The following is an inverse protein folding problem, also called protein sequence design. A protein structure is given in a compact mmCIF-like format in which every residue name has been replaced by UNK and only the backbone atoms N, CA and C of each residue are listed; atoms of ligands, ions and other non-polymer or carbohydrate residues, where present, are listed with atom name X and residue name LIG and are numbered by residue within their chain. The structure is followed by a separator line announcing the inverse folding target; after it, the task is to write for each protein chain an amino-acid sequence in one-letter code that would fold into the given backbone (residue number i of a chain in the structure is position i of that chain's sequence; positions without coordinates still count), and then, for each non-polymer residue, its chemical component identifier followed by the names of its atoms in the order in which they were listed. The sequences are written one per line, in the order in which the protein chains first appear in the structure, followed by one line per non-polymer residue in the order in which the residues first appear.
data_IF_297678981829
#
_entry.id   IF_297678981829
#
_cell.length_a   1.000
_cell.length_b   1.000
_cell.length_c   1.000
_cell.angle_alpha   90.00
_cell.angle_beta   90.00
_cell.angle_gamma   90.00
#
_symmetry.space_group_name_H-M   'P 1'
#
loop_
_entity.id
_entity.type
_entity.pdbx_description
1 polymer ?
#
# COMPACT_ATOMS: atom_id res chain seq x y z
N UNK A 1 -10.26 80.34 31.87
CA UNK A 1 -9.63 81.67 32.33
C UNK A 1 -8.36 81.28 31.60
N UNK A 2 -8.21 81.77 30.51
CA UNK A 2 -7.18 81.96 28.68
C UNK A 2 -6.47 80.34 28.38
N UNK A 3 -6.77 79.95 27.45
CA UNK A 3 -6.58 80.73 25.94
C UNK A 3 -5.68 81.26 25.90
N UNK A 4 -4.51 80.66 25.04
CA UNK A 4 -3.78 81.34 24.00
C UNK A 4 -2.61 80.39 23.26
N UNK A 5 -3.05 79.95 21.67
CA UNK A 5 -2.15 79.28 21.22
C UNK A 5 -0.82 80.19 20.52
N UNK A 6 0.12 79.86 20.21
CA UNK A 6 0.88 80.20 18.99
C UNK A 6 1.99 79.41 18.75
N UNK A 7 1.74 79.35 16.85
CA UNK A 7 3.23 78.92 16.02
C UNK A 7 3.94 80.19 15.78
N UNK A 8 4.71 79.73 15.54
CA UNK A 8 5.31 79.67 13.81
C UNK A 8 6.52 78.70 14.00
N UNK A 9 7.81 77.97 13.08
CA UNK A 9 8.01 79.08 11.74
C UNK A 9 8.40 77.89 11.14
N UNK A 10 8.42 77.65 10.06
CA UNK A 10 9.56 77.40 8.70
C UNK A 10 10.73 78.43 8.35
N UNK A 11 11.86 78.08 8.41
CA UNK A 11 13.03 78.81 8.32
C UNK A 11 13.56 78.01 7.07
N UNK A 12 13.71 78.99 5.85
CA UNK A 12 14.78 77.96 4.62
C UNK A 12 15.94 78.60 4.83
N UNK A 13 16.96 78.17 4.53
CA UNK A 13 18.03 78.18 3.76
C UNK A 13 18.09 79.61 3.47
N UNK A 14 19.54 80.53 3.51
CA UNK A 14 20.49 80.22 2.48
C UNK A 14 21.92 81.49 3.46
N UNK A 15 22.90 81.32 2.39
CA UNK A 15 23.96 82.46 3.01
C UNK A 15 25.13 81.59 3.66
N UNK A 16 26.44 81.73 3.56
CA UNK A 16 27.19 82.09 2.32
C UNK A 16 28.91 82.06 2.42
N UNK A 17 29.44 82.37 1.31
CA UNK A 17 30.68 82.75 1.05
C UNK A 17 31.94 82.20 2.30
N UNK A 18 32.88 82.02 1.91
CA UNK A 18 33.93 81.73 0.91
C UNK A 18 35.29 80.89 1.14
N UNK A 19 35.59 80.45 -0.17
CA UNK A 19 37.28 80.32 -0.56
C UNK A 19 38.07 80.31 0.09
N UNK A 20 39.45 79.88 0.51
CA UNK A 20 40.30 79.95 0.38
C UNK A 20 41.10 78.33 -0.48
N UNK A 21 41.69 78.35 -1.91
CA UNK A 21 42.10 77.12 -2.20
C UNK A 21 43.39 76.82 -1.52
N UNK A 22 43.31 75.64 -1.35
CA UNK A 22 44.83 74.79 -0.83
C UNK A 22 44.87 73.59 -2.37
N UNK A 23 45.98 74.17 -3.25
CA UNK A 23 46.65 73.57 -3.80
C UNK A 23 47.09 71.67 -3.10
N UNK A 24 46.41 71.06 -3.84
CA UNK A 24 47.17 69.84 -3.45
C UNK A 24 48.01 69.57 -4.07
N UNK A 25 48.82 69.24 -3.00
CA UNK A 25 50.57 68.18 -3.15
C UNK A 25 50.23 67.12 -4.13
N UNK A 26 50.92 66.30 -4.54
CA UNK A 26 50.74 65.32 -5.54
C UNK A 26 50.29 63.55 -4.10
N UNK A 27 49.33 64.20 -3.55
CA UNK A 27 48.66 62.59 -2.78
C UNK A 27 48.98 61.12 -3.91
N UNK A 28 49.89 60.70 -3.69
CA UNK A 28 50.15 59.27 -5.02
C UNK A 28 49.20 58.20 -4.04
N UNK A 29 47.46 58.51 -3.94
CA UNK A 29 46.95 57.57 -3.12
C UNK A 29 47.09 56.30 -4.56
N UNK A 30 47.95 55.32 -4.08
CA UNK A 30 47.85 54.23 -3.99
C UNK A 30 46.89 53.08 -3.27
N UNK A 31 45.39 52.95 -4.75
CA UNK A 31 44.83 52.48 -4.80
C UNK A 31 45.24 50.69 -3.68
N UNK A 32 45.48 50.44 -3.10
CA UNK A 32 46.09 49.19 -2.88
C UNK A 32 44.88 48.47 -3.15
N UNK A 33 44.72 46.66 -3.43
CA UNK A 33 43.80 46.11 -3.90
C UNK A 33 43.17 46.08 -2.02
N UNK A 34 41.96 46.35 -1.94
CA UNK A 34 41.00 46.27 -0.75
C UNK A 34 40.90 44.73 -0.81
N UNK A 35 41.18 44.14 0.95
CA UNK A 35 41.56 42.86 1.06
C UNK A 35 39.82 42.29 0.27
N UNK A 36 38.69 43.19 0.84
CA UNK A 36 37.44 42.78 0.20
C UNK A 36 37.45 42.01 -1.28
N UNK A 37 37.94 43.30 -2.26
CA UNK A 37 37.93 42.67 -3.43
C UNK A 37 38.72 41.38 -3.44
N UNK A 38 39.70 41.55 -3.12
CA UNK A 38 40.83 39.97 -3.01
C UNK A 38 40.07 39.15 -2.41
N UNK A 39 39.39 38.70 -1.36
CA UNK A 39 38.46 37.98 -0.96
C UNK A 39 37.29 37.68 -2.01
N UNK A 40 36.37 38.55 -2.56
CA UNK A 40 35.34 38.34 -3.65
C UNK A 40 36.09 37.47 -5.00
N UNK A 41 36.87 37.75 -5.15
CA UNK A 41 37.93 37.31 -6.46
C UNK A 41 37.68 35.51 -6.01
N UNK A 42 38.45 35.36 -4.77
CA UNK A 42 39.07 34.06 -4.35
C UNK A 42 37.57 33.42 -4.35
N UNK A 43 36.62 33.70 -3.62
CA UNK A 43 34.88 33.09 -3.74
C UNK A 43 34.45 33.03 -4.94
N UNK A 44 34.69 33.74 -6.45
CA UNK A 44 34.05 33.72 -7.03
C UNK A 44 35.09 32.93 -7.91
N UNK A 45 36.71 32.36 -7.61
CA UNK A 45 37.24 31.61 -7.83
C UNK A 45 36.94 29.90 -7.65
N UNK A 46 36.68 29.71 -6.54
CA UNK A 46 36.27 28.69 -5.68
C UNK A 46 34.69 28.48 -6.35
N UNK A 47 33.87 28.74 -6.38
CA UNK A 47 32.64 28.98 -7.15
C UNK A 47 32.50 28.41 -8.68
N UNK A 48 33.93 28.98 -9.36
CA UNK A 48 33.69 28.50 -10.62
C UNK A 48 34.17 26.69 -10.69
N UNK A 49 35.61 26.58 -10.11
CA UNK A 49 36.03 26.12 -9.78
C UNK A 49 35.02 24.41 -9.34
N UNK A 50 33.59 24.50 -8.49
CA UNK A 50 33.13 23.36 -8.20
C UNK A 50 32.08 23.20 -9.01
N UNK A 51 31.51 24.31 -10.01
CA UNK A 51 30.93 24.40 -11.18
C UNK A 51 31.39 23.73 -12.84
N UNK A 52 32.51 23.93 -12.62
CA UNK A 52 33.58 23.23 -13.49
C UNK A 52 34.16 21.82 -12.81
N UNK A 53 34.23 21.29 -11.99
CA UNK A 53 34.45 20.13 -10.93
C UNK A 53 32.68 19.10 -11.37
N UNK A 54 31.63 19.52 -11.20
CA UNK A 54 30.24 19.32 -11.41
C UNK A 54 30.08 19.04 -12.33
N UNK A 55 30.20 20.26 -13.54
CA UNK A 55 30.68 19.71 -15.19
C UNK A 55 31.24 18.44 -15.43
N UNK A 56 32.38 18.66 -14.74
CA UNK A 56 33.20 17.37 -15.25
C UNK A 56 32.58 16.12 -15.02
N UNK A 57 32.02 15.85 -13.59
CA UNK A 57 31.20 14.61 -12.98
C UNK A 57 30.21 14.14 -13.80
N UNK A 58 29.55 14.71 -14.41
CA UNK A 58 28.19 15.22 -14.93
C UNK A 58 28.51 14.57 -16.39
N UNK A 59 29.49 15.33 -17.06
CA UNK A 59 30.21 14.81 -18.35
C UNK A 59 30.91 13.50 -18.48
N UNK A 60 31.11 12.92 -17.32
CA UNK A 60 32.17 11.59 -16.95
C UNK A 60 30.89 10.52 -16.81
N UNK A 61 29.52 10.81 -16.25
CA UNK A 61 28.58 10.26 -15.74
C UNK A 61 27.70 9.79 -16.94
N UNK A 62 27.77 11.23 -17.87
CA UNK A 62 27.43 10.76 -19.18
C UNK A 62 28.02 9.72 -20.25
N UNK A 63 29.09 9.79 -20.39
CA UNK A 63 29.89 9.02 -21.01
C UNK A 63 30.02 7.88 -20.93
N UNK A 64 30.14 7.54 -19.54
CA UNK A 64 29.69 6.03 -18.99
C UNK A 64 28.27 5.52 -19.29
N UNK A 65 27.81 6.19 -19.08
CA UNK A 65 25.74 6.15 -19.78
C UNK A 65 26.08 5.58 -20.93
N UNK A 66 26.64 6.50 -21.77
CA UNK A 66 26.59 5.79 -23.44
C UNK A 66 27.41 4.87 -23.78
N UNK A 67 28.36 4.56 -22.74
CA UNK A 67 29.47 3.15 -23.00
C UNK A 67 28.06 1.81 -22.09
N UNK A 68 27.68 2.10 -21.69
CA UNK A 68 27.01 1.34 -21.18
C UNK A 68 25.67 0.85 -22.23
N UNK A 69 24.97 1.84 -22.47
CA UNK A 69 24.13 1.35 -23.29
C UNK A 69 24.24 0.96 -24.67
N UNK A 70 25.85 1.41 -24.82
CA UNK A 70 26.48 0.77 -26.02
C UNK A 70 26.85 -0.67 -26.11
N UNK A 71 26.83 -0.76 -24.76
CA UNK A 71 27.05 -2.64 -24.06
C UNK A 71 25.73 -3.49 -23.87
N UNK A 72 24.33 -2.37 -24.25
CA UNK A 72 23.71 -3.25 -23.96
C UNK A 72 23.34 -3.96 -25.26
N UNK A 73 23.32 -5.51 -25.50
CA UNK A 73 23.33 -5.89 -27.14
C UNK A 73 21.45 -5.43 -27.34
N UNK A 74 22.04 -5.27 -28.82
CA UNK A 74 20.61 -4.87 -29.24
C UNK A 74 19.30 -6.01 -29.81
N UNK A 75 19.61 -6.58 -28.39
CA UNK A 75 18.72 -8.41 -28.67
C UNK A 75 17.49 -7.84 -28.41
N UNK A 76 17.12 -7.21 -29.87
CA UNK A 76 15.34 -7.44 -30.23
C UNK A 76 14.34 -7.06 -28.76
N UNK A 77 14.02 -5.69 -29.01
CA UNK A 77 12.49 -5.11 -28.41
C UNK A 77 11.17 -6.44 -28.57
N UNK A 78 11.27 -7.02 -29.23
CA UNK A 78 10.88 -8.03 -29.72
C UNK A 78 10.96 -9.71 -29.65
N UNK A 79 11.98 -9.89 -28.66
CA UNK A 79 12.70 -10.52 -27.79
C UNK A 79 11.89 -10.31 -26.27
N UNK A 80 11.75 -9.24 -26.05
CA UNK A 80 11.03 -8.69 -25.30
C UNK A 80 9.77 -9.07 -24.96
N UNK A 81 9.07 -8.46 -26.02
CA UNK A 81 7.67 -8.84 -26.22
C UNK A 81 7.24 -10.52 -26.72
N UNK A 82 8.33 -11.23 -27.18
CA UNK A 82 7.85 -12.57 -27.38
C UNK A 82 7.87 -13.27 -25.78
N UNK A 83 8.74 -13.02 -25.01
CA UNK A 83 8.95 -13.42 -23.63
C UNK A 83 7.93 -13.13 -23.09
N UNK A 84 7.70 -11.62 -23.20
CA UNK A 84 5.99 -11.23 -22.48
C UNK A 84 5.03 -11.87 -22.66
N UNK A 85 4.70 -11.86 -24.21
CA UNK A 85 3.47 -12.17 -24.65
C UNK A 85 3.66 -13.98 -24.39
N UNK A 86 4.70 -14.99 -24.64
CA UNK A 86 5.06 -16.07 -23.85
C UNK A 86 4.90 -16.20 -22.14
N UNK A 87 5.34 -15.16 -21.53
CA UNK A 87 4.65 -15.43 -20.04
C UNK A 87 3.13 -15.44 -19.79
N UNK A 88 2.39 -14.11 -21.03
CA UNK A 88 1.04 -14.55 -20.83
C UNK A 88 0.47 -15.84 -21.39
N UNK A 89 1.11 -16.10 -22.47
CA UNK A 89 1.12 -18.12 -23.01
C UNK A 89 1.42 -18.99 -21.66
N UNK A 90 1.90 -18.45 -20.54
CA UNK A 90 1.77 -19.19 -19.45
C UNK A 90 0.54 -19.36 -18.69
N UNK A 91 -0.13 -20.66 -19.16
CA UNK A 91 -1.43 -20.97 -18.42
C UNK A 91 -1.82 -20.67 -17.69
N UNK A 92 -2.89 -19.57 -17.43
CA UNK A 92 -3.08 -18.46 -16.33
C UNK A 92 -3.41 -19.76 -15.04
N UNK A 93 -2.18 -18.98 -13.90
CA UNK A 93 -2.25 -20.19 -12.95
C UNK A 93 -4.00 -19.88 -11.83
N UNK A 94 -4.48 -21.23 -11.76
CA UNK A 94 -6.10 -21.19 -10.86
C UNK A 94 -6.07 -20.51 -9.93
N UNK A 95 -6.84 -19.47 -9.66
CA UNK A 95 -7.08 -18.41 -8.78
C UNK A 95 -8.71 -18.09 -8.54
N UNK A 96 -8.95 -18.01 -7.16
CA UNK A 96 -10.04 -17.72 -7.13
C UNK A 96 -10.11 -16.52 -5.63
N UNK A 97 -10.99 -15.34 -5.69
CA UNK A 97 -11.86 -15.03 -4.89
C UNK A 97 -13.39 -14.95 -5.03
N UNK A 98 -13.91 -15.49 -3.86
CA UNK A 98 -15.18 -14.83 -3.79
C UNK A 98 -15.79 -14.87 -2.14
N UNK A 99 -16.85 -13.63 -1.93
CA UNK A 99 -16.89 -12.67 -1.23
C UNK A 99 -18.54 -13.02 -0.98
N UNK A 100 -19.02 -12.67 0.45
CA UNK A 100 -19.82 -12.68 1.37
C UNK A 100 -21.20 -11.84 0.58
N UNK A 101 -21.83 -12.72 0.82
CA UNK A 101 -23.12 -11.99 0.26
C UNK A 101 -24.34 -12.62 1.24
N UNK A 102 -25.56 -11.73 1.20
CA UNK A 102 -27.06 -11.94 1.25
C UNK A 102 -27.29 -13.27 1.41
N UNK A 103 -27.24 -14.09 0.35
CA UNK A 103 -27.27 -15.31 0.13
C UNK A 103 -26.66 -16.22 0.80
N UNK A 104 -25.06 -15.85 1.74
CA UNK A 104 -23.94 -16.82 2.20
C UNK A 104 -25.01 -17.72 2.96
N UNK A 105 -25.37 -16.99 3.79
CA UNK A 105 -25.85 -17.77 5.09
C UNK A 105 -27.35 -18.50 4.91
N UNK A 106 -26.91 -20.21 4.87
CA UNK A 106 -28.33 -21.01 4.72
C UNK A 106 -29.26 -21.30 5.55
N UNK A 107 -28.79 -21.29 6.39
CA UNK A 107 -29.93 -21.76 8.12
C UNK A 107 -29.65 -22.92 7.95
N UNK A 108 -29.44 -24.25 6.89
CA UNK A 108 -30.16 -25.66 6.85
C UNK A 108 -28.59 -26.35 7.18
N UNK A 109 -27.09 -25.94 8.28
CA UNK A 109 -26.14 -26.49 8.55
C UNK A 109 -24.86 -26.73 7.14
N UNK A 110 -25.55 -26.14 5.75
CA UNK A 110 -24.79 -26.61 4.67
C UNK A 110 -23.25 -25.78 4.86
N UNK A 111 -22.67 -25.81 4.10
CA UNK A 111 -21.14 -24.93 3.89
C UNK A 111 -21.82 -23.40 3.67
N UNK A 112 -21.50 -22.40 4.18
CA UNK A 112 -21.56 -20.88 3.50
C UNK A 112 -21.26 -21.17 1.92
N UNK A 113 -22.54 -20.55 1.43
CA UNK A 113 -22.48 -20.35 0.38
C UNK A 113 -21.58 -18.50 -0.45
N UNK A 114 -21.07 -18.68 -1.64
CA UNK A 114 -20.33 -16.81 -2.04
C UNK A 114 -20.96 -16.69 -2.95
N UNK A 115 -20.70 -15.37 -3.03
CA UNK A 115 -20.74 -14.66 -4.51
C UNK A 115 -19.37 -14.81 -5.21
N UNK A 116 -19.61 -15.07 -6.76
CA UNK A 116 -17.93 -15.48 -7.21
C UNK A 116 -18.04 -14.55 -8.73
N UNK A 117 -18.88 -14.02 -9.22
CA UNK A 117 -18.81 -12.71 -10.48
C UNK A 117 -18.88 -11.66 -10.18
N UNK A 118 -19.67 -11.45 -8.78
CA UNK A 118 -19.76 -9.73 -8.61
C UNK A 118 -19.33 -9.14 -8.04
N UNK A 119 -18.57 -7.99 -7.72
CA UNK A 119 -17.63 -6.77 -7.52
C UNK A 119 -16.72 -7.27 -7.10
N UNK A 120 -15.80 -7.53 -5.88
CA UNK A 120 -14.44 -8.08 -5.67
C UNK A 120 -14.49 -9.61 -6.05
N UNK A 121 -15.46 -10.33 -6.57
CA UNK A 121 -15.04 -11.75 -6.46
C UNK A 121 -14.46 -12.15 -8.10
N UNK A 122 -13.92 -13.17 -7.84
CA UNK A 122 -13.82 -13.44 -9.53
C UNK A 122 -13.29 -15.12 -9.47
N UNK A 123 -13.20 -15.93 -10.82
CA UNK A 123 -12.87 -17.19 -11.00
C UNK A 123 -11.96 -17.21 -11.86
N UNK A 124 -11.18 -17.96 -11.97
CA UNK A 124 -9.40 -18.28 -13.00
C UNK A 124 -9.42 -19.62 -12.68
N UNK A 125 -9.73 -20.69 -13.87
CA UNK A 125 -9.15 -21.92 -13.49
C UNK A 125 -10.07 -22.54 -12.94
N UNK A 126 -10.93 -22.29 -12.06
CA UNK A 126 -11.39 -23.12 -10.92
C UNK A 126 -12.62 -22.91 -10.95
N UNK A 127 -13.63 -23.83 -10.35
CA UNK A 127 -15.48 -23.80 -10.60
C UNK A 127 -16.06 -23.26 -9.44
N UNK A 128 -17.20 -23.01 -9.49
CA UNK A 128 -18.00 -22.99 -7.72
C UNK A 128 -18.72 -23.40 -7.95
N UNK A 129 -19.42 -24.26 -7.18
CA UNK A 129 -20.59 -24.77 -6.83
C UNK A 129 -21.25 -25.15 -5.21
N UNK A 130 -22.18 -24.58 -5.42
CA UNK A 130 -23.00 -25.21 -3.48
C UNK A 130 -22.37 -24.76 -2.28
N UNK A 131 -21.28 -23.68 -2.66
CA UNK A 131 -20.58 -22.83 -1.56
C UNK A 131 -18.85 -23.08 -1.85
N UNK A 132 -18.97 -24.57 -2.55
CA UNK A 132 -17.72 -25.07 -2.85
C UNK A 132 -16.69 -24.27 -4.09
N UNK A 133 -15.38 -24.11 -3.98
CA UNK A 133 -14.35 -24.34 -5.06
C UNK A 133 -14.11 -25.63 -5.35
N UNK A 134 -14.44 -25.47 -6.80
CA UNK A 134 -13.72 -26.95 -7.47
C UNK A 134 -12.55 -27.09 -8.54
N UNK A 135 -11.77 -27.70 -8.05
CA UNK A 135 -10.49 -27.62 -8.58
C UNK A 135 -10.73 -28.07 -10.06
N UNK A 136 -9.86 -27.44 -10.94
CA UNK A 136 -9.88 -27.83 -12.03
C UNK A 136 -8.64 -28.95 -12.79
N UNK A 137 -7.31 -28.22 -11.98
CA UNK A 137 -5.95 -28.61 -12.68
C UNK A 137 -5.59 -29.03 -10.77
N UNK A 138 -4.55 -30.22 -10.75
CA UNK A 138 -4.22 -30.95 -10.09
C UNK A 138 -2.88 -30.03 -9.43
N UNK A 139 -2.69 -29.98 -8.17
CA UNK A 139 -1.62 -29.18 -7.54
C UNK A 139 -1.86 -28.95 -5.73
N UNK A 140 -0.78 -27.87 -6.06
CA UNK A 140 -0.37 -27.21 -4.34
C UNK A 140 -1.44 -26.06 -4.43
N UNK A 141 -2.07 -26.15 -3.62
CA UNK A 141 -2.77 -24.75 -3.40
C UNK A 141 -2.81 -23.81 -2.17
N UNK A 142 -2.70 -22.58 -1.77
CA UNK A 142 -3.16 -21.66 -0.84
C UNK A 142 -4.54 -21.39 -0.73
N UNK A 143 -5.04 -21.96 0.27
CA UNK A 143 -6.53 -21.34 0.28
C UNK A 143 -6.38 -20.55 1.64
N UNK A 144 -7.65 -19.95 1.44
CA UNK A 144 -7.70 -18.79 2.69
C UNK A 144 -9.19 -18.55 2.72
N UNK A 145 -9.61 -17.86 4.18
CA UNK A 145 -10.62 -17.91 4.47
C UNK A 145 -10.58 -16.33 5.34
N UNK A 146 -11.44 -15.64 5.72
CA UNK A 146 -11.84 -14.79 6.51
C UNK A 146 -13.34 -14.51 6.60
N UNK A 147 -13.91 -14.62 8.21
CA UNK A 147 -15.11 -14.55 8.44
C UNK A 147 -15.14 -13.51 9.38
N UNK A 148 -15.98 -12.46 9.05
CA UNK A 148 -16.31 -11.36 10.37
C UNK A 148 -17.23 -12.35 11.37
N UNK A 149 -17.06 -12.01 12.40
CA UNK A 149 -17.77 -12.42 14.00
C UNK A 149 -19.02 -11.56 14.08
N UNK A 150 -19.54 -11.51 15.15
CA UNK A 150 -20.19 -10.22 15.92
C UNK A 150 -21.30 -10.77 16.82
N UNK A 151 -21.95 -10.23 17.56
CA UNK A 151 -22.97 -10.69 18.43
C UNK A 151 -23.59 -9.45 19.05
N UNK A 152 -24.80 -9.61 19.94
CA UNK A 152 -25.17 -9.01 20.80
C UNK A 152 -25.39 -9.40 22.10
N UNK A 153 -24.33 -9.72 22.78
CA UNK A 153 -23.98 -10.49 24.16
C UNK A 153 -23.87 -11.81 23.76
N UNK A 154 -23.94 -12.80 24.78
CA UNK A 154 -23.49 -14.18 24.38
C UNK A 154 -24.93 -15.27 24.52
N UNK A 155 -25.39 -16.09 23.20
CA UNK A 155 -26.27 -17.03 23.49
C UNK A 155 -25.95 -18.18 24.30
N UNK A 156 -27.05 -18.88 24.94
CA UNK A 156 -26.71 -20.09 26.13
C UNK A 156 -25.47 -20.55 25.79
N UNK A 157 -25.04 -21.57 24.61
CA UNK A 157 -24.07 -22.00 24.65
C UNK A 157 -22.81 -21.62 24.22
N UNK A 158 -22.84 -20.10 23.88
CA UNK A 158 -21.65 -19.67 23.56
C UNK A 158 -21.22 -18.82 25.41
N UNK A 159 -21.91 -18.56 25.81
CA UNK A 159 -22.14 -18.52 27.40
C UNK A 159 -21.05 -19.81 28.37
N UNK A 160 -21.92 -20.91 28.33
CA UNK A 160 -21.30 -21.82 28.77
C UNK A 160 -19.70 -22.62 28.21
N UNK A 161 -19.28 -21.33 26.98
CA UNK A 161 -17.74 -21.49 26.70
C UNK A 161 -17.48 -22.41 25.35
N UNK A 162 -18.97 -22.63 24.95
CA UNK A 162 -18.32 -23.29 23.27
C UNK A 162 -18.26 -22.45 22.24
N UNK A 163 -16.54 -22.55 21.60
CA UNK A 163 -15.61 -21.93 20.97
C UNK A 163 -17.12 -21.52 19.12
N UNK A 164 -16.62 -20.15 19.15
CA UNK A 164 -17.29 -20.39 17.35
C UNK A 164 -16.23 -21.06 16.65
N UNK A 165 -16.60 -21.95 15.84
CA UNK A 165 -15.57 -22.69 14.92
C UNK A 165 -16.03 -22.37 13.45
N UNK A 166 -14.47 -21.91 12.85
CA UNK A 166 -14.39 -21.49 11.27
C UNK A 166 -13.43 -22.44 10.61
N UNK A 167 -13.71 -23.20 9.47
CA UNK A 167 -13.14 -24.09 9.21
C UNK A 167 -13.04 -24.08 7.67
N UNK A 168 -11.86 -24.72 7.10
CA UNK A 168 -12.07 -25.21 5.48
C UNK A 168 -11.85 -26.33 5.60
N UNK A 169 -12.53 -27.26 4.77
CA UNK A 169 -12.69 -28.48 4.61
C UNK A 169 -12.68 -28.99 3.08
N UNK A 170 -12.23 -30.03 3.51
CA UNK A 170 -12.12 -30.82 1.74
C UNK A 170 -13.43 -31.73 1.71
N UNK A 171 -13.92 -32.30 0.27
CA UNK A 171 -14.88 -32.92 -0.29
C UNK A 171 -13.82 -33.78 -1.54
N UNK A 172 -14.06 -35.43 -1.27
CA UNK A 172 -13.30 -35.65 -2.16
C UNK A 172 -14.00 -37.01 -2.57
N UNK A 173 -14.04 -37.90 -3.49
CA UNK A 173 -15.17 -38.92 -3.75
C UNK A 173 -14.32 -39.87 -3.39
N UNK A 174 -12.68 -39.54 -3.13
CA UNK A 174 -12.15 -40.68 -2.56
C UNK A 174 -12.26 -41.13 -0.73
N UNK A 175 -12.85 -40.53 -0.09
CA UNK A 175 -13.84 -40.41 0.81
C UNK A 175 -15.13 -39.92 1.46
N UNK A 176 -15.54 -40.85 2.32
CA UNK A 176 -17.05 -40.30 2.01
C UNK A 176 -17.56 -39.02 3.25
N UNK A 177 -16.69 -38.93 4.13
CA UNK A 177 -17.10 -37.38 5.10
C UNK A 177 -16.17 -36.44 4.13
N UNK A 178 -16.30 -35.35 5.12
CA UNK A 178 -15.60 -34.16 5.29
C UNK A 178 -14.66 -34.05 5.64
N UNK A 179 -13.20 -33.85 4.96
CA UNK A 179 -11.70 -33.57 5.57
C UNK A 179 -11.61 -32.59 6.09
N UNK A 180 -11.27 -32.08 7.65
CA UNK A 180 -10.53 -30.97 8.15
C UNK A 180 -9.10 -30.30 7.85
N UNK A 181 -9.18 -29.29 6.80
CA UNK A 181 -8.13 -28.54 6.29
C UNK A 181 -7.51 -27.96 7.27
N UNK A 182 -8.70 -27.11 7.70
CA UNK A 182 -7.73 -25.71 8.25
C UNK A 182 -8.96 -25.54 9.19
N UNK A 183 -8.63 -24.87 10.73
CA UNK A 183 -9.76 -24.45 11.29
C UNK A 183 -9.26 -23.91 12.58
N UNK A 184 -10.04 -22.74 12.84
CA UNK A 184 -9.62 -22.01 13.76
C UNK A 184 -11.30 -21.92 14.80
N UNK A 185 -10.81 -21.94 16.16
CA UNK A 185 -12.02 -21.88 17.49
C UNK A 185 -11.52 -21.27 17.83
N UNK A 186 -12.54 -20.34 18.10
CA UNK A 186 -12.86 -18.70 18.81
C UNK A 186 -13.50 -18.27 19.87
N UNK A 187 -12.99 -18.12 21.08
CA UNK A 187 -14.39 -18.20 22.16
C UNK A 187 -14.86 -16.48 22.67
N UNK A 188 -15.38 -15.77 21.48
CA UNK A 188 -15.53 -14.60 22.13
C UNK A 188 -16.60 -13.91 23.06
N UNK A 189 -16.70 -14.79 23.86
CA UNK A 189 -17.83 -14.44 25.31
C UNK A 189 -16.83 -14.91 26.12
N UNK A 190 -15.46 -14.69 26.60
CA UNK A 190 -14.85 -15.36 27.39
C UNK A 190 -15.08 -14.81 29.13
N UNK A 191 -15.78 -14.26 29.34
CA UNK A 191 -16.19 -13.65 30.75
C UNK A 191 -17.89 -13.54 30.16
N UNK A 192 -18.27 -14.05 31.47
CA UNK A 192 -19.94 -13.78 31.63
C UNK A 192 -20.52 -12.43 31.31
N UNK A 193 -21.75 -12.76 31.07
CA UNK A 193 -22.82 -11.36 31.23
C UNK A 193 -22.60 -10.09 30.74
N UNK A 194 -21.79 -9.78 29.85
CA UNK A 194 -21.99 -8.66 29.23
C UNK A 194 -23.06 -8.66 27.78
N UNK A 195 -23.98 -7.84 28.39
CA UNK A 195 -25.07 -7.79 27.09
C UNK A 195 -24.45 -6.48 26.19
N UNK A 196 -23.55 -6.59 25.78
CA UNK A 196 -22.29 -5.64 25.23
C UNK A 196 -22.03 -6.29 23.34
N UNK A 197 -22.54 -5.27 22.66
CA UNK A 197 -22.50 -5.50 21.18
C UNK A 197 -20.45 -5.86 21.20
N UNK A 198 -20.37 -7.39 20.54
CA UNK A 198 -18.94 -7.73 20.37
C UNK A 198 -18.82 -8.57 18.64
N UNK A 199 -17.63 -8.14 18.46
CA UNK A 199 -17.37 -8.22 16.96
C UNK A 199 -15.76 -8.72 17.25
N UNK A 200 -15.09 -9.80 16.44
CA UNK A 200 -14.53 -10.53 16.20
C UNK A 200 -14.21 -11.15 14.74
N UNK A 201 -12.74 -11.42 14.17
CA UNK A 201 -12.53 -11.86 13.05
C UNK A 201 -12.00 -13.12 12.75
N UNK A 202 -12.69 -14.46 11.88
CA UNK A 202 -11.30 -15.14 12.22
C UNK A 202 -10.92 -15.56 10.69
N UNK A 203 -9.82 -15.37 10.49
CA UNK A 203 -8.54 -15.65 9.58
C UNK A 203 -7.92 -17.03 9.56
N UNK A 204 -7.94 -17.72 8.08
CA UNK A 204 -7.45 -18.84 8.05
C UNK A 204 -6.59 -19.10 6.82
N UNK A 205 -5.45 -19.69 6.67
CA UNK A 205 -4.72 -19.37 5.43
C UNK A 205 -3.52 -20.98 5.43
N UNK A 206 -3.54 -21.48 4.18
CA UNK A 206 -2.68 -22.48 4.39
C UNK A 206 -2.70 -23.28 2.91
N UNK A 207 -1.60 -24.14 2.76
CA UNK A 207 -1.46 -24.91 1.67
C UNK A 207 -1.92 -26.10 1.30
N UNK A 208 -2.26 -27.18 0.59
CA UNK A 208 -3.12 -28.06 0.84
C UNK A 208 -2.89 -28.56 -0.81
N UNK A 209 -2.75 -30.05 -0.97
CA UNK A 209 -2.99 -30.61 -1.87
C UNK A 209 -4.06 -30.76 -2.63
N UNK A 210 -4.57 -30.48 -3.57
CA UNK A 210 -6.00 -30.61 -4.13
C UNK A 210 -6.19 -31.59 -5.65
N UNK A 211 -6.57 -32.57 -5.57
CA UNK A 211 -6.83 -33.44 -7.10
C UNK A 211 -8.02 -31.99 -8.26
N UNK A 212 -8.06 -32.69 -9.38
CA UNK A 212 -9.09 -32.54 -10.40
C UNK A 212 -10.32 -32.80 -9.49
N UNK A 213 -11.15 -31.57 -9.51
CA UNK A 213 -12.66 -32.75 -9.56
C UNK A 213 -12.81 -32.14 -7.31
N UNK A 214 -12.02 -32.06 -7.25
CA UNK A 214 -11.84 -32.53 -5.45
C UNK A 214 -12.31 -30.21 -5.05
N UNK A 215 -13.71 -30.47 -3.88
CA UNK A 215 -13.83 -29.33 -3.54
C UNK A 215 -13.64 -29.14 -2.70
N UNK A 216 -13.15 -27.64 -1.61
CA UNK A 216 -12.98 -26.68 -0.88
C UNK A 216 -14.41 -25.94 -0.51
N UNK A 217 -14.71 -26.13 0.52
CA UNK A 217 -15.92 -25.83 1.64
C UNK A 217 -15.43 -24.78 2.79
N UNK A 218 -16.21 -23.57 2.83
CA UNK A 218 -16.06 -23.35 4.42
C UNK A 218 -17.27 -23.67 5.10
N UNK A 219 -17.15 -23.44 6.79
CA UNK A 219 -17.66 -23.79 7.63
C UNK A 219 -17.89 -22.85 8.63
N UNK A 220 -19.36 -22.97 9.18
CA UNK A 220 -19.18 -21.76 10.48
C UNK A 220 -20.15 -22.72 11.11
N UNK A 221 -20.43 -23.17 12.11
CA UNK A 221 -21.67 -24.20 12.44
C UNK A 221 -22.53 -23.38 13.11
N UNK A 222 -22.62 -22.31 13.75
CA UNK A 222 -23.39 -21.19 14.09
C UNK A 222 -23.13 -19.75 13.31
N UNK A 223 -23.86 -19.99 12.30
CA UNK A 223 -24.09 -19.08 10.94
C UNK A 223 -24.51 -17.66 11.68
N UNK A 224 -25.38 -17.34 12.72
CA UNK A 224 -26.16 -16.15 12.94
C UNK A 224 -24.84 -15.53 13.68
N UNK A 225 -23.73 -15.97 14.13
CA UNK A 225 -22.73 -15.02 14.51
C UNK A 225 -22.02 -14.65 13.29
N UNK A 226 -21.94 -14.61 12.35
CA UNK A 226 -21.57 -14.22 11.05
C UNK A 226 -22.50 -12.96 10.54
N UNK A 227 -21.17 -11.76 10.39
CA UNK A 227 -21.97 -10.43 9.72
C UNK A 227 -20.87 -10.09 8.15
N UNK A 228 -22.42 -10.40 7.80
CA UNK A 228 -22.16 -10.31 6.18
C UNK A 228 -22.66 -8.61 6.30
N UNK A 229 -21.60 -8.05 4.98
CA UNK A 229 -22.01 -6.42 4.98
C UNK A 229 -22.21 -6.48 3.00
N UNK A 230 -20.87 -6.28 2.61
CA UNK A 230 -20.39 -5.40 1.13
C UNK A 230 -19.55 -6.56 0.60
N UNK A 231 -19.45 -7.36 0.91
CA UNK A 231 -18.26 -8.65 0.32
C UNK A 231 -16.77 -8.44 1.27
N UNK A 232 -16.68 -7.28 1.41
CA UNK A 232 -14.99 -7.01 1.72
C UNK A 232 -14.43 -7.81 3.44
N UNK A 233 -15.93 -8.06 4.45
CA UNK A 233 -15.88 -8.10 5.65
C UNK A 233 -15.65 -10.14 5.68
N UNK A 234 -16.23 -10.72 5.46
CA UNK A 234 -16.64 -12.34 4.95
C UNK A 234 -15.69 -12.67 3.40
N UNK A 235 -14.90 -13.26 2.99
CA UNK A 235 -14.37 -13.76 1.84
C UNK A 235 -13.56 -15.64 1.78
N UNK A 236 -13.77 -16.26 0.90
CA UNK A 236 -13.14 -16.95 0.87
C UNK A 236 -12.15 -17.76 -0.82
N UNK A 237 -10.91 -18.11 -0.60
CA UNK A 237 -10.13 -17.86 -1.74
C UNK A 237 -9.21 -18.68 -2.31
N UNK A 238 -8.92 -19.01 -3.25
CA UNK A 238 -7.67 -20.26 -3.13
C UNK A 238 -6.89 -19.71 -4.06
N UNK A 239 -5.42 -19.64 -4.74
CA UNK A 239 -4.65 -20.03 -5.55
C UNK A 239 -3.41 -20.92 -5.80
N UNK A 240 -3.37 -21.58 -7.30
CA UNK A 240 -2.12 -22.50 -7.40
C UNK A 240 -0.79 -21.75 -6.59
N UNK A 241 -0.41 -22.74 -5.99
CA UNK A 241 1.37 -22.30 -5.79
C UNK A 241 2.77 -22.68 -6.74
#
# INVERSE_FOLDING_TARGET
MEDTAVRPSVFVVEGQTDIPFRRLGPSRKQRCCSPARVGLGLLLLLLGAALAAQGWFLLQLYWRLEEMVARLPDQDAGSWEKSVQERRSHQTNPAAHLTGANSSLTGSGGPLLWESQLGLAFLRGLSYRNGALVTTKAGYYYIYSKVQLGGVGCPQGLASGLPVTHGLYKRTPRYPEELELLVSRRSPCGRANSSRVWWDSSFLGGVVHLEVGEEVIVRVPDERLVRLRDGTRSYFGAFMV
#
